data_IF_189115252102
#
_entry.id   IF_189115252102
#
_cell.length_a   1.000
_cell.length_b   1.000
_cell.length_c   1.000
_cell.angle_alpha   90.00
_cell.angle_beta   90.00
_cell.angle_gamma   90.00
#
_symmetry.space_group_name_H-M   'P 1'
#
loop_
_entity.id
_entity.type
_entity.pdbx_description
1 polymer ?
#
# COMPACT_ATOMS: atom_id res chain seq x y z
N UNK A 1 46.26 11.61 14.28
CA UNK A 1 45.82 12.77 14.25
C UNK A 1 44.00 12.98 14.23
N UNK A 2 43.61 12.48 15.46
CA UNK A 2 42.32 12.62 16.06
C UNK A 2 41.87 13.98 16.04
N UNK A 3 41.16 14.15 14.99
CA UNK A 3 40.43 15.76 15.18
C UNK A 3 39.45 15.40 16.07
N UNK A 4 39.54 16.46 17.50
CA UNK A 4 38.86 17.00 18.34
C UNK A 4 37.64 17.86 17.20
N UNK A 5 36.20 16.86 16.94
CA UNK A 5 34.57 17.09 16.63
C UNK A 5 34.74 18.15 18.06
N UNK A 6 34.19 19.40 18.10
CA UNK A 6 33.65 20.53 18.57
C UNK A 6 32.01 20.00 18.76
N UNK A 7 31.77 19.06 19.59
CA UNK A 7 30.59 18.56 19.76
C UNK A 7 29.47 20.14 19.97
N UNK A 8 28.92 20.49 18.96
CA UNK A 8 28.08 21.67 19.00
C UNK A 8 27.21 21.57 20.14
N UNK A 9 26.91 22.02 20.93
CA UNK A 9 26.28 22.65 22.04
C UNK A 9 24.78 22.26 21.75
N UNK A 10 24.53 20.64 22.44
CA UNK A 10 22.85 20.16 22.23
C UNK A 10 22.36 20.99 23.36
N UNK A 11 20.85 22.14 22.17
CA UNK A 11 19.91 22.50 22.65
C UNK A 11 19.25 21.80 23.45
N UNK A 12 18.97 22.13 25.13
CA UNK A 12 18.06 21.31 25.76
C UNK A 12 16.74 21.27 25.17
N UNK A 13 15.94 20.19 24.76
CA UNK A 13 14.40 19.65 24.77
C UNK A 13 13.44 20.21 25.73
N UNK A 14 12.57 21.16 25.18
CA UNK A 14 11.45 21.51 25.46
C UNK A 14 10.49 20.04 25.74
N UNK A 15 10.70 20.27 26.72
CA UNK A 15 9.91 18.40 27.63
C UNK A 15 8.19 19.13 27.23
N UNK A 16 7.78 19.96 27.70
CA UNK A 16 6.20 20.55 27.59
C UNK A 16 5.91 20.44 25.76
N UNK A 17 6.76 21.18 24.80
CA UNK A 17 6.55 21.02 23.65
C UNK A 17 6.80 19.24 23.06
N UNK A 18 7.98 18.37 23.82
CA UNK A 18 8.73 17.16 23.11
C UNK A 18 7.35 16.39 23.80
N UNK A 19 6.81 16.20 25.06
CA UNK A 19 5.56 15.53 25.66
C UNK A 19 4.44 16.01 24.36
N UNK A 20 3.41 17.28 23.98
CA UNK A 20 2.50 17.72 23.49
C UNK A 20 2.86 16.94 22.28
N UNK A 21 4.00 16.80 21.32
CA UNK A 21 3.99 16.37 20.12
C UNK A 21 3.72 14.42 20.12
N UNK A 22 4.57 14.07 21.15
CA UNK A 22 4.21 12.33 21.47
C UNK A 22 3.14 12.23 21.59
N UNK A 23 1.90 12.75 22.25
CA UNK A 23 0.58 12.54 22.22
C UNK A 23 -0.06 12.58 21.11
N UNK A 24 0.45 14.07 20.48
CA UNK A 24 -0.16 13.98 19.49
C UNK A 24 0.32 12.80 18.41
N UNK A 25 1.41 12.37 18.30
CA UNK A 25 1.70 11.07 17.58
C UNK A 25 1.14 9.81 18.02
N UNK A 26 1.04 9.91 19.54
CA UNK A 26 -0.26 8.65 19.68
C UNK A 26 -1.44 8.98 19.44
N UNK A 27 -2.39 9.75 19.43
CA UNK A 27 -3.67 10.45 18.71
C UNK A 27 -3.64 9.76 17.03
N UNK A 28 -2.40 10.73 16.51
CA UNK A 28 -2.41 10.08 15.14
C UNK A 28 -2.02 8.59 14.59
N UNK A 29 -1.57 7.57 15.67
CA UNK A 29 -1.67 6.28 15.67
C UNK A 29 -2.90 5.47 16.12
N UNK A 30 -3.68 6.28 16.86
CA UNK A 30 -4.85 5.55 16.92
C UNK A 30 -5.61 6.13 16.37
N UNK A 31 -5.93 6.74 15.61
CA UNK A 31 -6.76 7.11 14.91
C UNK A 31 -6.57 6.69 13.15
N UNK A 32 -5.35 6.64 13.03
CA UNK A 32 -4.99 5.50 11.64
C UNK A 32 -5.49 4.51 11.86
N UNK A 33 -6.12 4.07 10.56
CA UNK A 33 -6.62 2.76 9.95
C UNK A 33 -5.83 2.00 8.84
N UNK A 34 -5.31 3.13 8.59
CA UNK A 34 -3.85 2.64 7.18
C UNK A 34 -2.46 2.09 6.92
N UNK A 35 -2.08 3.05 8.05
CA UNK A 35 -0.83 2.58 8.19
C UNK A 35 0.29 1.55 8.43
N UNK A 36 -0.66 0.60 9.60
CA UNK A 36 0.11 -0.57 10.20
C UNK A 36 -0.45 -1.67 9.20
N UNK A 37 0.77 -2.38 8.71
CA UNK A 37 0.04 -3.91 8.03
C UNK A 37 -0.02 -4.96 8.99
N UNK A 38 0.64 -4.33 10.31
CA UNK A 38 0.27 -5.46 11.50
C UNK A 38 -0.37 -4.49 12.74
N UNK A 39 -1.63 -5.56 12.85
CA UNK A 39 -1.90 -4.65 14.20
C UNK A 39 -1.11 -4.96 15.72
N UNK A 40 -0.01 -5.89 16.05
CA UNK A 40 0.82 -5.92 16.85
C UNK A 40 2.15 -4.99 16.60
N UNK A 41 2.13 -4.01 15.12
CA UNK A 41 3.70 -3.52 15.39
C UNK A 41 2.65 -2.54 15.54
N UNK A 42 1.30 -2.02 15.32
CA UNK A 42 0.86 -0.86 16.01
C UNK A 42 0.75 -0.54 17.32
N UNK A 43 0.38 -1.70 18.04
CA UNK A 43 0.35 -1.76 19.32
C UNK A 43 1.85 -1.70 20.17
N UNK A 44 2.87 -1.97 19.15
CA UNK A 44 4.05 -2.19 19.77
C UNK A 44 4.97 -0.57 19.99
N UNK A 45 4.56 -0.26 18.60
CA UNK A 45 4.73 1.59 18.74
C UNK A 45 3.71 2.31 19.98
N UNK A 46 2.76 1.88 20.01
CA UNK A 46 1.66 2.49 20.80
C UNK A 46 2.20 2.46 22.59
N UNK A 47 2.66 1.28 22.44
CA UNK A 47 2.87 0.94 24.24
C UNK A 47 4.39 2.11 23.68
N UNK A 48 5.27 1.61 23.16
CA UNK A 48 6.88 2.61 23.15
C UNK A 48 6.44 4.11 23.00
N UNK A 49 5.34 4.69 22.25
CA UNK A 49 4.98 5.88 22.92
C UNK A 49 4.23 6.15 24.09
N UNK A 50 3.72 5.58 24.69
CA UNK A 50 2.99 5.58 25.78
C UNK A 50 4.34 5.54 27.01
N UNK A 51 5.10 4.60 26.99
CA UNK A 51 6.50 5.13 28.13
C UNK A 51 7.37 6.24 28.13
N UNK A 52 7.32 6.71 26.54
CA UNK A 52 7.83 7.72 26.38
C UNK A 52 7.32 8.89 26.93
N UNK A 53 6.33 9.34 26.78
CA UNK A 53 5.40 10.03 27.89
C UNK A 53 5.73 10.53 29.05
N UNK A 54 6.21 9.65 29.84
CA UNK A 54 6.57 9.35 31.05
C UNK A 54 8.24 9.84 31.33
N UNK A 55 9.18 10.00 30.22
CA UNK A 55 10.27 10.11 30.15
C UNK A 55 10.72 11.71 29.43
N UNK A 56 12.05 12.31 30.27
CA UNK A 56 12.31 13.34 30.00
C UNK A 56 13.02 13.11 28.47
N UNK A 57 12.92 14.35 27.84
CA UNK A 57 13.15 14.16 26.20
C UNK A 57 14.65 14.59 26.32
N UNK A 58 15.23 15.00 26.94
CA UNK A 58 16.91 14.86 27.32
C UNK A 58 17.61 13.45 27.59
N UNK A 59 17.10 12.51 28.21
CA UNK A 59 17.35 11.44 28.56
C UNK A 59 16.75 10.76 27.63
N UNK A 60 15.76 10.64 27.11
CA UNK A 60 14.99 9.77 25.95
C UNK A 60 15.88 10.12 25.00
N UNK A 61 16.60 11.66 24.81
CA UNK A 61 17.59 11.44 23.31
C UNK A 61 18.38 10.59 24.05
N UNK A 62 19.03 10.83 24.81
CA UNK A 62 20.85 10.38 25.32
C UNK A 62 21.03 8.83 25.25
N UNK A 63 19.78 8.03 25.31
CA UNK A 63 19.32 6.53 25.28
C UNK A 63 19.48 5.77 23.74
N UNK A 64 18.48 6.97 23.47
CA UNK A 64 18.10 6.43 21.53
C UNK A 64 19.59 6.67 20.89
N UNK A 65 20.35 8.14 21.59
CA UNK A 65 21.70 8.35 20.85
C UNK A 65 22.43 6.59 21.27
N UNK A 66 22.45 6.55 21.72
CA UNK A 66 23.63 5.35 22.57
C UNK A 66 23.12 4.21 22.18
N UNK A 67 21.71 3.98 22.08
CA UNK A 67 21.07 2.75 21.30
C UNK A 67 21.95 2.77 20.07
N UNK A 68 21.62 3.69 19.03
CA UNK A 68 21.66 4.02 17.47
C UNK A 68 23.81 3.95 17.36
N UNK A 69 24.25 4.70 18.34
CA UNK A 69 25.67 4.83 18.19
C UNK A 69 25.59 2.92 18.43
N UNK A 70 25.71 2.42 19.31
CA UNK A 70 26.12 1.18 19.73
C UNK A 70 25.41 -0.14 18.99
N UNK A 71 24.26 -0.15 17.94
CA UNK A 71 23.92 -0.75 16.93
C UNK A 71 24.84 -0.56 15.30
N UNK A 72 25.18 0.60 15.37
CA UNK A 72 26.38 1.19 14.53
C UNK A 72 28.24 0.56 14.42
N UNK A 73 28.37 0.12 15.94
CA UNK A 73 29.74 -0.21 16.13
C UNK A 73 29.55 -1.95 16.06
N UNK A 74 28.54 -2.75 16.21
CA UNK A 74 28.39 -3.89 15.92
C UNK A 74 28.93 -4.35 14.31
N UNK A 75 28.37 -3.95 13.10
CA UNK A 75 28.80 -3.72 11.70
C UNK A 75 30.09 -3.35 11.58
N UNK A 76 30.64 -2.53 12.26
CA UNK A 76 32.17 -2.21 12.10
C UNK A 76 33.46 -3.42 12.10
N UNK A 77 33.42 -4.35 13.14
CA UNK A 77 34.03 -5.31 13.73
C UNK A 77 34.57 -6.81 12.55
N UNK A 78 33.49 -6.57 11.56
CA UNK A 78 33.59 -7.63 10.77
C UNK A 78 34.78 -7.97 9.82
N UNK A 79 35.50 -7.03 9.50
CA UNK A 79 36.47 -7.01 7.87
C UNK A 79 37.71 -7.06 8.19
N UNK A 80 38.20 -7.03 9.88
CA UNK A 80 39.94 -6.77 9.89
C UNK A 80 40.00 -7.62 10.82
N UNK A 81 40.12 -9.04 10.00
CA UNK A 81 41.40 -10.04 10.42
C UNK A 81 41.48 -11.15 9.77
N UNK A 82 41.66 -10.99 8.59
CA UNK A 82 42.31 -12.06 7.51
C UNK A 82 43.80 -11.72 7.71
N UNK A 83 44.38 -11.93 8.22
CA UNK A 83 46.27 -12.28 8.51
C UNK A 83 46.01 -13.71 9.17
N UNK A 84 46.17 -14.34 8.17
CA UNK A 84 48.35 -15.03 7.98
C UNK A 84 48.33 -16.20 9.38
N UNK A 85 47.95 -17.21 8.65
CA UNK A 85 48.91 -18.59 9.67
C UNK A 85 49.13 -19.05 8.26
N UNK A 86 49.87 -19.48 7.81
CA UNK A 86 50.42 -20.51 6.46
C UNK A 86 50.57 -21.91 7.08
N UNK A 87 50.55 -22.60 6.21
CA UNK A 87 50.85 -23.99 5.63
C UNK A 87 50.62 -25.05 6.93
N UNK A 88 50.93 -26.69 6.18
CA UNK A 88 50.84 -26.70 4.62
C UNK A 88 50.24 -27.78 4.43
N UNK A 89 50.01 -28.25 3.01
CA UNK A 89 49.98 -29.19 2.30
C UNK A 89 49.75 -30.30 2.70
N UNK A 90 48.69 -31.19 2.35
CA UNK A 90 49.28 -32.48 2.22
C UNK A 90 47.99 -33.48 1.45
N UNK A 91 48.31 -33.47 0.21
CA UNK A 91 48.27 -35.03 -0.66
C UNK A 91 47.14 -35.56 -0.03
N UNK A 92 45.79 -35.93 -1.37
CA UNK A 92 45.37 -37.21 -1.25
C UNK A 92 44.87 -38.52 -1.21
N UNK A 93 43.29 -38.01 -1.11
CA UNK A 93 43.12 -39.86 -1.63
C UNK A 93 41.69 -39.60 -1.97
N UNK A 94 40.82 -40.09 -3.09
CA UNK A 94 39.89 -40.75 -3.54
C UNK A 94 39.71 -41.91 -2.42
N UNK A 95 38.18 -41.70 -2.54
CA UNK A 95 37.02 -43.13 -2.43
C UNK A 95 35.57 -43.09 -2.52
N UNK A 96 35.10 -43.94 -3.43
CA UNK A 96 33.45 -43.65 -3.20
C UNK A 96 33.27 -44.36 -1.78
N UNK A 97 31.46 -43.89 -1.49
CA UNK A 97 30.64 -44.93 -1.52
C UNK A 97 29.21 -44.07 -1.16
N UNK A 98 28.04 -44.85 -1.79
CA UNK A 98 26.60 -44.94 -1.52
C UNK A 98 26.00 -44.65 -0.46
N UNK A 99 24.41 -44.40 -0.79
CA UNK A 99 23.53 -44.95 0.07
C UNK A 99 23.04 -44.77 1.91
N UNK A 100 22.10 -43.86 1.07
CA UNK A 100 20.89 -44.13 2.40
C UNK A 100 20.21 -44.19 3.20
N UNK A 101 19.33 -43.78 3.81
CA UNK A 101 18.70 -43.55 5.13
C UNK A 101 18.07 -44.56 5.94
N UNK A 102 18.23 -44.68 7.37
CA UNK A 102 17.40 -45.61 8.13
C UNK A 102 16.61 -44.58 9.41
N UNK A 103 15.39 -45.10 9.03
CA UNK A 103 14.41 -44.72 10.77
C UNK A 103 14.66 -45.86 11.73
N UNK A 104 14.14 -45.49 12.88
CA UNK A 104 13.76 -46.22 13.86
C UNK A 104 13.09 -45.17 14.71
N UNK A 105 12.11 -45.26 14.86
CA UNK A 105 10.79 -46.55 15.82
C UNK A 105 10.91 -45.98 17.45
N UNK A 106 9.70 -45.64 17.39
CA UNK A 106 9.00 -45.44 18.97
C UNK A 106 9.20 -46.04 20.09
N UNK A 107 9.25 -45.45 21.29
CA UNK A 107 8.63 -46.17 22.64
C UNK A 107 7.80 -45.36 23.17
N UNK A 108 6.83 -45.77 23.92
CA UNK A 108 6.14 -45.29 25.05
C UNK A 108 6.45 -45.62 26.36
N UNK A 109 6.04 -44.71 27.29
CA UNK A 109 6.01 -45.06 28.64
C UNK A 109 5.28 -43.85 29.61
N UNK A 110 3.64 -44.11 30.08
CA UNK A 110 2.59 -43.82 31.21
C UNK A 110 4.21 -43.91 32.37
N UNK A 111 3.44 -43.64 33.29
CA UNK A 111 2.81 -43.12 34.01
C UNK A 111 3.32 -42.67 35.60
N UNK A 112 3.20 -41.63 36.45
CA UNK A 112 2.68 -41.27 37.38
C UNK A 112 2.21 -40.35 37.93
N UNK A 113 1.13 -40.08 38.88
CA UNK A 113 0.45 -39.52 39.94
C UNK A 113 0.79 -38.71 40.66
N UNK A 114 0.90 -37.44 41.22
CA UNK A 114 0.43 -37.05 42.72
C UNK A 114 -0.65 -35.88 42.63
N UNK A 115 -1.54 -36.17 43.55
CA UNK A 115 -2.61 -35.20 44.20
C UNK A 115 -1.83 -34.08 44.88
N UNK A 116 -2.56 -32.83 44.65
CA UNK A 116 -2.51 -32.37 46.24
C UNK A 116 -3.80 -31.38 46.20
N UNK A 117 -4.87 -31.31 46.84
CA UNK A 117 -6.00 -30.26 47.24
C UNK A 117 -6.00 -29.54 48.36
N UNK A 118 -6.16 -28.31 48.39
CA UNK A 118 -6.75 -27.39 49.92
C UNK A 118 -7.08 -26.29 49.37
N UNK A 119 -8.67 -26.08 49.39
CA UNK A 119 -9.68 -25.21 50.20
C UNK A 119 -9.14 -23.73 50.38
N UNK A 120 -9.99 -22.64 49.85
CA UNK A 120 -10.99 -21.97 50.34
C UNK A 120 -10.96 -21.04 51.29
N UNK A 121 -11.45 -19.80 51.13
CA UNK A 121 -11.40 -18.46 51.48
C UNK A 121 -11.07 -17.35 51.33
N UNK A 122 -12.56 -16.49 50.92
CA UNK A 122 -13.96 -16.06 51.63
C UNK A 122 -13.44 -14.62 51.64
N UNK A 123 -14.42 -13.47 51.00
CA UNK A 123 -14.51 -12.28 51.24
C UNK A 123 -13.67 -11.22 51.89
N UNK A 124 -13.52 -9.99 51.25
CA UNK A 124 -14.21 -8.89 51.34
C UNK A 124 -14.21 -7.60 50.22
N UNK A 125 -15.12 -7.07 49.67
CA UNK A 125 -15.09 -5.83 48.69
C UNK A 125 -14.73 -4.59 50.00
N UNK A 126 -14.13 -3.66 48.91
CA UNK A 126 -13.96 -1.62 49.22
C UNK A 126 -14.31 -1.51 48.35
N UNK A 127 -15.38 -0.44 48.65
CA UNK A 127 -15.95 0.83 47.86
C UNK A 127 -14.62 1.21 47.14
N UNK A 128 -15.24 1.60 46.23
CA UNK A 128 -14.64 2.36 45.28
C UNK A 128 -15.66 3.92 44.97
N UNK A 129 -14.89 5.20 45.18
CA UNK A 129 -15.68 6.28 45.36
C UNK A 129 -16.22 6.92 44.03
N UNK A 130 -17.52 7.10 43.59
CA UNK A 130 -17.65 8.08 42.97
C UNK A 130 -16.80 9.88 42.79
N UNK A 131 -15.91 9.55 41.45
CA UNK A 131 -15.94 11.26 41.22
C UNK A 131 -16.74 10.89 40.04
N UNK A 132 -17.49 12.86 39.88
CA UNK A 132 -17.99 13.38 39.35
C UNK A 132 -17.45 13.65 38.07
N UNK A 133 -17.46 12.67 36.86
CA UNK A 133 -17.37 13.50 35.36
C UNK A 133 -17.95 14.83 35.28
N UNK A 134 -17.18 15.73 34.67
CA UNK A 134 -18.10 17.15 34.25
C UNK A 134 -18.00 16.40 33.03
N UNK A 135 -18.92 17.08 32.40
CA UNK A 135 -20.09 16.58 31.16
C UNK A 135 -18.82 17.20 30.11
N UNK A 136 -18.15 16.58 28.93
CA UNK A 136 -17.57 16.92 28.08
C UNK A 136 -18.69 17.35 27.18
N UNK A 137 -18.75 18.35 26.87
CA UNK A 137 -19.71 19.35 25.66
C UNK A 137 -19.85 18.90 24.27
N UNK A 138 -20.43 17.75 24.43
CA UNK A 138 -21.32 17.18 22.95
C UNK A 138 -20.91 17.70 21.83
N UNK A 139 -19.70 17.67 20.54
CA UNK A 139 -19.18 18.39 19.34
C UNK A 139 -20.78 18.25 18.87
N UNK A 140 -21.62 19.09 18.93
CA UNK A 140 -22.95 19.08 17.56
C UNK A 140 -22.63 18.37 16.21
N UNK A 141 -23.47 17.55 16.33
CA UNK A 141 -23.53 16.67 14.80
C UNK A 141 -23.90 17.88 13.83
N UNK A 142 -23.22 18.26 13.19
CA UNK A 142 -23.58 18.54 11.84
C UNK A 142 -24.96 18.63 11.19
N UNK A 143 -25.62 19.72 11.25
CA UNK A 143 -27.57 19.37 11.01
C UNK A 143 -26.91 18.65 9.61
N UNK A 144 -27.73 17.05 9.34
CA UNK A 144 -28.10 16.10 8.03
C UNK A 144 -28.41 17.19 7.26
N UNK A 145 -28.42 18.25 6.24
CA UNK A 145 -29.14 18.96 5.41
C UNK A 145 -29.99 17.84 4.72
N UNK A 146 -31.48 18.55 4.46
CA UNK A 146 -32.52 17.92 4.15
C UNK A 146 -31.97 17.89 2.96
N UNK A 147 -31.67 16.29 2.10
CA UNK A 147 -31.64 15.72 0.86
C UNK A 147 -32.48 16.40 -0.27
N UNK A 148 -32.12 17.50 -1.27
CA UNK A 148 -32.99 18.30 -1.79
C UNK A 148 -33.07 16.99 -3.26
N UNK A 149 -34.00 16.53 -3.08
CA UNK A 149 -34.09 15.32 -4.74
C UNK A 149 -33.86 16.11 -5.95
N UNK A 150 -33.28 16.65 -6.14
CA UNK A 150 -32.99 16.90 -7.50
C UNK A 150 -32.48 15.62 -8.06
N UNK A 151 -33.24 15.01 -9.08
CA UNK A 151 -32.43 13.57 -9.72
C UNK A 151 -31.93 14.27 -11.07
N UNK A 152 -30.74 13.77 -10.71
CA UNK A 152 -30.23 14.58 -12.02
C UNK A 152 -29.72 12.66 -12.63
N UNK A 153 -31.09 13.15 -14.32
CA UNK A 153 -30.94 11.87 -14.89
C UNK A 153 -29.66 11.22 -15.17
N UNK A 154 -28.53 11.84 -15.29
CA UNK A 154 -27.23 10.71 -15.63
C UNK A 154 -26.96 10.71 -14.10
N UNK A 155 -27.21 10.76 -13.49
CA UNK A 155 -26.56 9.92 -11.96
C UNK A 155 -27.75 8.88 -11.98
N UNK A 156 -28.93 8.85 -12.36
CA UNK A 156 -29.58 8.07 -12.04
C UNK A 156 -29.38 6.93 -13.20
N UNK A 157 -28.92 7.16 -14.25
CA UNK A 157 -28.81 5.80 -15.53
C UNK A 157 -27.03 5.02 -14.73
N UNK A 158 -26.20 6.01 -14.42
CA UNK A 158 -25.39 5.89 -13.72
C UNK A 158 -25.42 4.35 -11.89
N UNK A 159 -26.48 4.56 -11.38
CA UNK A 159 -27.19 4.04 -10.46
C UNK A 159 -27.06 2.40 -10.84
N UNK A 160 -27.53 2.05 -12.42
CA UNK A 160 -27.77 0.83 -12.79
C UNK A 160 -26.09 -0.12 -12.76
N UNK A 161 -25.10 1.31 -12.87
CA UNK A 161 -23.32 0.39 -13.40
C UNK A 161 -22.53 0.62 -12.60
N UNK A 162 -23.03 1.49 -11.23
CA UNK A 162 -22.03 1.79 -10.36
C UNK A 162 -22.73 1.18 -9.10
N UNK A 163 -22.37 0.86 -7.83
CA UNK A 163 -22.81 0.52 -6.57
C UNK A 163 -23.45 1.98 -6.24
N UNK A 164 -23.77 2.52 -4.88
CA UNK A 164 -24.32 3.70 -4.40
C UNK A 164 -23.05 4.29 -3.59
N UNK A 165 -22.08 3.38 -3.26
CA UNK A 165 -21.17 3.84 -2.26
C UNK A 165 -20.52 5.05 -3.38
N UNK A 166 -20.08 4.30 -4.33
CA UNK A 166 -19.36 4.32 -6.09
C UNK A 166 -20.04 6.06 -6.02
N UNK A 167 -21.33 6.12 -6.26
CA UNK A 167 -21.76 6.65 -6.80
C UNK A 167 -21.78 8.38 -5.94
N UNK A 168 -21.59 8.23 -4.58
CA UNK A 168 -21.36 8.88 -3.37
C UNK A 168 -20.15 9.43 -3.98
N UNK A 169 -19.21 8.58 -3.85
CA UNK A 169 -17.48 8.83 -3.69
C UNK A 169 -17.72 9.62 -5.53
N UNK A 170 -18.40 9.46 -6.69
CA UNK A 170 -18.28 10.67 -8.03
C UNK A 170 -18.54 11.85 -7.21
N UNK A 171 -20.06 12.27 -6.77
CA UNK A 171 -20.47 13.30 -6.42
C UNK A 171 -19.52 14.04 -5.39
N UNK A 172 -18.57 13.52 -4.77
CA UNK A 172 -17.62 13.87 -3.77
C UNK A 172 -16.45 13.90 -4.46
N UNK A 173 -16.17 13.61 -5.71
CA UNK A 173 -15.14 13.67 -6.12
C UNK A 173 -15.62 15.09 -7.48
N UNK A 174 -16.86 15.07 -7.87
CA UNK A 174 -16.97 16.36 -8.62
C UNK A 174 -17.45 17.45 -8.06
N UNK A 175 -17.66 17.31 -6.65
CA UNK A 175 -18.13 18.77 -6.00
C UNK A 175 -16.55 19.22 -5.61
N UNK A 176 -15.29 18.96 -5.93
CA UNK A 176 -14.04 19.38 -5.56
C UNK A 176 -13.11 19.06 -6.96
N UNK A 177 -13.38 19.34 -7.78
CA UNK A 177 -12.56 18.64 -9.26
C UNK A 177 -11.25 19.04 -9.44
N UNK A 178 -10.65 20.20 -8.67
CA UNK A 178 -9.44 20.77 -8.52
C UNK A 178 -8.66 19.81 -7.64
N UNK A 179 -8.79 19.54 -6.48
CA UNK A 179 -8.29 18.42 -5.75
C UNK A 179 -8.70 17.22 -6.21
N UNK A 180 -9.50 16.82 -7.25
CA UNK A 180 -9.70 15.25 -7.29
C UNK A 180 -8.58 15.30 -8.73
N UNK A 181 -8.44 16.32 -9.10
CA UNK A 181 -7.27 16.74 -10.43
C UNK A 181 -5.96 16.28 -9.56
N UNK A 182 -5.83 16.51 -8.65
CA UNK A 182 -4.18 16.82 -7.82
C UNK A 182 -4.37 15.41 -7.10
N UNK A 183 -5.67 14.50 -6.87
CA UNK A 183 -5.37 13.34 -6.53
C UNK A 183 -5.12 12.67 -7.55
N UNK A 184 -5.31 12.12 -8.46
CA UNK A 184 -5.30 11.50 -9.81
C UNK A 184 -4.18 11.72 -10.39
N UNK A 185 -3.53 12.82 -10.43
CA UNK A 185 -2.06 13.41 -11.03
C UNK A 185 -1.00 12.53 -10.07
N UNK A 186 -1.21 12.92 -8.57
CA UNK A 186 -0.25 12.21 -7.62
C UNK A 186 -0.22 10.63 -7.96
N UNK A 187 -1.33 9.92 -8.03
CA UNK A 187 -1.77 8.73 -8.42
C UNK A 187 -0.87 8.30 -9.56
N UNK A 188 -1.28 8.74 -10.43
CA UNK A 188 -0.37 8.47 -11.86
C UNK A 188 0.96 8.62 -12.12
N UNK A 189 1.54 9.95 -11.87
CA UNK A 189 2.93 9.87 -11.20
C UNK A 189 3.40 8.78 -10.69
N UNK A 190 2.81 8.21 -9.34
CA UNK A 190 3.63 7.34 -8.46
C UNK A 190 3.54 5.94 -9.10
N UNK A 191 2.47 5.79 -9.73
CA UNK A 191 1.58 3.96 -9.95
C UNK A 191 2.70 4.04 -11.62
N UNK A 192 2.55 5.03 -12.19
CA UNK A 192 3.86 4.70 -14.05
C UNK A 192 5.16 4.61 -13.41
N UNK A 193 5.48 5.45 -12.39
CA UNK A 193 7.16 4.91 -11.97
C UNK A 193 7.27 3.53 -10.94
N UNK A 194 6.15 2.69 -10.66
CA UNK A 194 6.35 1.80 -9.33
C UNK A 194 6.85 0.28 -10.41
N UNK A 195 5.90 0.44 -11.43
CA UNK A 195 6.70 -1.01 -12.85
C UNK A 195 7.03 -0.43 -14.10
N UNK A 196 7.61 -1.59 -14.51
CA UNK A 196 7.73 -1.47 -15.95
C UNK A 196 7.65 -2.70 -16.48
N UNK A 197 6.47 -2.61 -17.42
CA UNK A 197 6.18 -3.59 -18.15
C UNK A 197 6.97 -3.63 -19.57
N UNK A 198 7.68 -5.27 -19.74
CA UNK A 198 8.53 -5.13 -21.53
C UNK A 198 7.81 -5.96 -21.86
N UNK A 199 7.45 -5.93 -23.38
CA UNK A 199 7.37 -7.29 -24.07
C UNK A 199 7.71 -6.84 -25.50
N UNK A 200 9.23 -7.60 -25.94
CA UNK A 200 9.72 -7.51 -26.99
C UNK A 200 9.67 -9.12 -27.59
N UNK A 201 9.56 -9.77 -28.81
CA UNK A 201 9.85 -10.76 -29.62
C UNK A 201 8.97 -11.95 -28.77
N UNK A 202 7.91 -11.82 -27.89
CA UNK A 202 7.40 -12.87 -27.03
C UNK A 202 7.63 -13.06 -25.77
N UNK A 203 8.90 -12.48 -25.55
CA UNK A 203 9.26 -12.49 -24.08
C UNK A 203 8.66 -10.90 -23.25
N UNK A 204 7.64 -11.20 -22.40
CA UNK A 204 6.59 -10.27 -21.57
C UNK A 204 7.66 -10.74 -20.18
N UNK A 205 7.67 -9.50 -19.34
CA UNK A 205 8.54 -9.01 -18.40
C UNK A 205 8.17 -8.29 -17.81
N UNK A 206 7.53 -7.76 -16.20
CA UNK A 206 7.08 -7.57 -15.55
C UNK A 206 8.35 -7.38 -14.40
N UNK A 207 8.54 -5.83 -13.98
CA UNK A 207 9.63 -5.55 -12.59
C UNK A 207 8.69 -4.35 -12.04
N UNK A 208 8.37 -5.17 -10.73
CA UNK A 208 7.70 -4.10 -9.70
C UNK A 208 9.09 -3.66 -9.18
N UNK A 209 9.54 -2.27 -9.50
CA UNK A 209 10.62 -1.14 -8.73
C UNK A 209 10.02 -0.84 -7.00
N UNK A 210 8.62 -0.55 -6.87
CA UNK A 210 8.02 0.34 -5.83
C UNK A 210 6.71 -0.90 -5.50
N UNK A 211 6.70 -1.79 -4.81
CA UNK A 211 5.40 -2.30 -4.81
C UNK A 211 4.50 -1.81 -3.76
N UNK A 212 3.60 -0.99 -4.29
CA UNK A 212 2.55 -0.32 -3.48
C UNK A 212 1.52 -1.39 -2.62
N UNK A 213 1.68 -0.64 -1.26
CA UNK A 213 1.47 -1.31 0.16
C UNK A 213 -0.13 -2.24 -0.03
N UNK A 214 -1.29 -1.93 0.31
CA UNK A 214 -2.20 -2.65 0.69
C UNK A 214 -2.67 -2.87 -0.64
N UNK A 215 -2.81 -4.23 -0.57
CA UNK A 215 -3.57 -4.81 -2.08
C UNK A 215 -4.94 -4.14 -2.17
N UNK A 216 -5.45 -3.92 -1.50
CA UNK A 216 -7.04 -2.69 -1.18
C UNK A 216 -6.52 -1.63 -1.16
N UNK A 217 -5.56 -0.84 -1.20
CA UNK A 217 -5.17 0.49 -1.32
C UNK A 217 -5.61 0.78 -2.39
N UNK A 218 -6.27 2.55 -2.76
CA UNK A 218 -6.53 3.10 -4.24
C UNK A 218 -5.17 2.83 -5.25
N UNK A 219 -4.36 3.02 -4.43
CA UNK A 219 -2.83 3.15 -5.17
C UNK A 219 -2.53 1.41 -5.81
N UNK A 220 -2.27 0.87 -5.03
CA UNK A 220 -1.82 -0.98 -5.31
C UNK A 220 -3.22 -1.33 -6.76
N UNK A 221 -4.68 -0.84 -6.35
CA UNK A 221 -5.79 -0.84 -7.55
C UNK A 221 -5.64 -0.36 -8.41
N UNK A 222 -5.01 1.05 -8.53
CA UNK A 222 -4.53 1.41 -9.33
C UNK A 222 -2.94 1.32 -10.43
N UNK A 223 -2.52 0.81 -9.84
CA UNK A 223 -1.20 -0.28 -10.37
C UNK A 223 -2.05 -1.48 -10.84
N UNK A 224 -2.61 -2.28 -10.28
CA UNK A 224 -3.10 -3.45 -10.75
C UNK A 224 -4.33 -3.07 -11.81
N UNK A 225 -4.82 -1.66 -12.31
CA UNK A 225 -5.47 -1.16 -13.45
C UNK A 225 -4.57 -0.94 -14.55
N UNK A 226 -3.27 -0.29 -14.32
CA UNK A 226 -2.34 0.12 -15.19
C UNK A 226 -1.37 -1.00 -15.76
N UNK A 227 -1.26 -1.97 -15.10
CA UNK A 227 -0.66 -3.25 -15.53
C UNK A 227 -1.25 -3.88 -16.07
N UNK A 228 -2.69 -4.26 -16.18
CA UNK A 228 -3.87 -4.74 -16.57
C UNK A 228 -3.96 -4.28 -18.27
N UNK A 229 -3.94 -3.02 -18.32
CA UNK A 229 -4.31 -1.72 -19.58
C UNK A 229 -3.19 -2.20 -20.13
N UNK A 230 -1.25 -2.29 -19.51
CA UNK A 230 -0.59 -2.40 -20.71
C UNK A 230 -0.35 -4.18 -20.96
N UNK A 231 -1.23 -4.85 -20.00
CA UNK A 231 -0.78 -6.57 -20.63
C UNK A 231 -2.16 -6.35 -21.60
N UNK A 232 -3.11 -5.69 -21.37
CA UNK A 232 -3.94 -6.09 -22.61
C UNK A 232 -3.79 -5.54 -23.88
N UNK A 233 -2.92 -3.93 -24.06
CA UNK A 233 -2.22 -3.20 -25.29
C UNK A 233 -1.26 -4.61 -25.57
N UNK A 234 -0.16 -5.10 -25.38
CA UNK A 234 0.20 -6.26 -25.63
C UNK A 234 -0.23 -7.24 -26.40
N UNK A 235 -1.21 -7.98 -25.34
CA UNK A 235 -1.92 -8.91 -26.17
C UNK A 235 -2.67 -8.61 -27.55
N UNK A 236 -3.31 -7.23 -27.61
CA UNK A 236 -3.86 -6.94 -28.97
C UNK A 236 -2.72 -6.35 -30.17
N UNK A 237 -1.69 -6.27 -29.84
CA UNK A 237 -0.08 -6.35 -30.88
C UNK A 237 -0.37 -7.59 -30.99
N UNK A 238 0.14 -8.51 -30.08
CA UNK A 238 0.48 -10.31 -30.07
C UNK A 238 -0.68 -10.57 -31.31
N UNK A 239 -2.01 -10.32 -31.32
CA UNK A 239 -3.04 -10.65 -31.95
C UNK A 239 -3.14 -10.26 -33.33
N UNK A 240 -2.20 -9.41 -33.59
CA UNK A 240 -1.94 -8.40 -34.97
C UNK A 240 -0.77 -9.56 -35.90
N UNK A 241 -0.21 -9.89 -35.07
CA UNK A 241 1.04 -10.18 -35.47
C UNK A 241 1.26 -11.81 -35.38
N UNK A 242 0.35 -12.89 -34.60
CA UNK A 242 0.50 -13.86 -34.76
C UNK A 242 -0.34 -15.02 -34.84
N UNK A 243 -0.79 -15.65 -35.43
CA UNK A 243 -1.86 -16.82 -35.48
C UNK A 243 -2.31 -17.63 -34.46
N UNK A 244 -3.91 -17.19 -34.49
CA UNK A 244 -4.47 -18.22 -33.40
C UNK A 244 -3.87 -18.46 -32.22
N UNK A 245 -3.64 -20.14 -32.28
CA UNK A 245 -2.57 -21.26 -30.56
C UNK A 245 -1.52 -20.50 -30.41
N UNK A 246 -0.62 -19.62 -31.16
CA UNK A 246 0.68 -19.14 -31.02
C UNK A 246 -0.07 -17.93 -29.77
N UNK A 247 -0.98 -16.99 -30.12
CA UNK A 247 -1.69 -15.66 -29.21
C UNK A 247 -1.45 -16.58 -27.68
N UNK A 248 -2.55 -17.30 -27.61
CA UNK A 248 -2.72 -17.94 -26.41
C UNK A 248 -1.67 -18.47 -25.66
N UNK A 249 -0.39 -18.92 -25.93
CA UNK A 249 0.55 -19.62 -25.61
C UNK A 249 1.69 -17.93 -25.50
N UNK A 250 1.71 -17.18 -26.11
CA UNK A 250 2.23 -15.73 -25.53
C UNK A 250 1.82 -15.18 -23.99
N UNK A 251 1.03 -15.15 -24.46
CA UNK A 251 -0.29 -14.29 -23.55
C UNK A 251 -0.32 -15.14 -22.16
N UNK A 252 -0.05 -16.35 -22.27
CA UNK A 252 -0.24 -17.39 -21.11
C UNK A 252 0.95 -17.38 -20.58
N UNK A 253 2.30 -17.13 -21.12
CA UNK A 253 3.48 -16.98 -21.03
C UNK A 253 3.40 -15.79 -19.88
N UNK A 254 3.05 -14.53 -21.02
CA UNK A 254 3.39 -13.34 -20.22
C UNK A 254 2.75 -12.76 -18.94
N UNK A 255 1.51 -13.37 -18.52
CA UNK A 255 0.35 -13.48 -17.71
C UNK A 255 1.09 -14.08 -16.53
N UNK A 256 1.98 -15.76 -16.58
CA UNK A 256 2.79 -16.28 -16.14
C UNK A 256 3.71 -15.24 -15.59
N UNK A 257 4.63 -14.50 -15.94
CA UNK A 257 5.45 -13.41 -15.64
C UNK A 257 4.99 -12.60 -14.83
N UNK A 258 3.84 -12.06 -15.18
CA UNK A 258 2.97 -10.68 -14.37
C UNK A 258 2.37 -11.71 -12.77
N UNK A 259 2.07 -13.18 -13.36
CA UNK A 259 1.44 -13.65 -11.71
C UNK A 259 2.87 -13.95 -11.12
N UNK A 260 3.81 -14.06 -11.31
CA UNK A 260 5.13 -14.87 -10.16
C UNK A 260 5.82 -13.40 -9.87
N UNK A 261 5.95 -11.90 -11.12
CA UNK A 261 6.37 -10.95 -10.10
C UNK A 261 5.96 -10.07 -9.01
N UNK A 262 4.03 -10.62 -9.55
CA UNK A 262 3.36 -10.27 -8.27
C UNK A 262 3.49 -11.04 -6.69
N UNK A 263 3.60 -12.07 -7.10
CA UNK A 263 3.86 -13.16 -6.03
C UNK A 263 5.22 -12.73 -5.21
N UNK A 264 5.84 -12.43 -6.03
CA UNK A 264 7.00 -11.88 -4.77
C UNK A 264 6.88 -11.00 -4.15
N UNK A 265 6.25 -9.90 -4.67
CA UNK A 265 6.12 -9.03 -3.72
C UNK A 265 4.27 -8.73 -2.55
N UNK A 266 4.08 -10.32 -2.45
CA UNK A 266 2.89 -11.30 -1.07
C UNK A 266 1.63 -10.48 -1.93
N UNK A 267 1.35 -10.30 -3.33
CA UNK A 267 0.29 -9.67 -4.09
C UNK A 267 -0.21 -11.19 -4.85
N UNK A 268 -1.16 -12.18 -4.11
CA UNK A 268 -1.73 -13.40 -4.67
C UNK A 268 -2.93 -13.28 -5.58
N UNK A 269 -2.26 -13.09 -6.99
CA UNK A 269 -3.09 -13.32 -8.26
C UNK A 269 -3.93 -14.91 -8.24
N UNK A 270 -5.03 -14.59 -7.56
CA UNK A 270 -5.96 -16.41 -7.61
C UNK A 270 -6.57 -16.23 -9.14
N UNK A 271 -6.70 -15.09 -9.81
CA UNK A 271 -7.67 -15.25 -11.12
C UNK A 271 -7.30 -16.22 -12.27
N UNK A 272 -7.82 -16.98 -12.85
CA UNK A 272 -7.34 -17.79 -13.97
C UNK A 272 -7.17 -16.83 -15.65
N UNK A 273 -6.42 -17.26 -15.84
CA UNK A 273 -5.55 -16.58 -16.97
C UNK A 273 -6.64 -15.94 -18.16
N UNK A 274 -7.40 -16.40 -18.80
CA UNK A 274 -8.91 -16.61 -19.43
C UNK A 274 -9.61 -15.43 -18.65
N UNK A 275 -9.62 -15.16 -17.64
CA UNK A 275 -10.56 -14.02 -16.73
C UNK A 275 -9.86 -12.72 -16.79
N UNK A 276 -8.58 -13.03 -16.65
CA UNK A 276 -7.93 -11.96 -16.88
C UNK A 276 -7.38 -11.42 -18.09
N UNK A 277 -7.28 -11.39 -19.00
CA UNK A 277 -7.33 -11.16 -20.72
C UNK A 277 -8.60 -10.47 -20.84
N UNK A 278 -9.74 -10.92 -20.44
CA UNK A 278 -11.07 -10.54 -20.13
C UNK A 278 -10.81 -9.01 -19.62
N UNK A 279 -10.60 -9.48 -18.32
CA UNK A 279 -9.96 -8.17 -17.63
C UNK A 279 -9.56 -7.26 -17.97
N UNK A 280 -8.32 -7.35 -18.81
CA UNK A 280 -7.41 -6.71 -19.34
C UNK A 280 -8.10 -5.97 -20.58
N UNK A 281 -8.55 -6.49 -21.38
CA UNK A 281 -9.27 -5.94 -22.94
C UNK A 281 -10.76 -5.00 -21.87
N UNK A 282 -11.28 -5.31 -21.41
CA UNK A 282 -11.82 -4.00 -20.71
C UNK A 282 -11.59 -3.31 -20.41
N UNK A 283 -10.53 -3.14 -19.35
CA UNK A 283 -9.92 -2.22 -18.77
C UNK A 283 -8.84 -1.15 -20.43
N UNK A 284 -8.63 -2.24 -21.02
CA UNK A 284 -8.46 -1.03 -22.35
C UNK A 284 -9.25 -0.39 -23.19
N UNK A 285 -10.52 -0.99 -23.17
CA UNK A 285 -11.85 -0.34 -23.83
C UNK A 285 -12.13 0.93 -23.10
N UNK A 286 -12.21 0.46 -21.70
CA UNK A 286 -12.72 1.91 -20.81
C UNK A 286 -11.45 2.74 -20.70
N UNK A 287 -10.24 2.82 -21.15
CA UNK A 287 -9.48 3.94 -20.89
C UNK A 287 -9.26 4.30 -22.42
N UNK A 288 -9.78 3.58 -23.37
CA UNK A 288 -9.70 4.51 -24.84
C UNK A 288 -11.37 4.97 -24.85
N UNK A 289 -11.93 4.29 -24.56
CA UNK A 289 -13.51 5.51 -24.26
C UNK A 289 -13.52 6.73 -23.78
N UNK A 290 -13.56 5.61 -22.24
CA UNK A 290 -13.67 7.06 -21.23
C UNK A 290 -12.53 8.00 -21.19
N UNK A 291 -11.36 7.45 -21.29
CA UNK A 291 -9.97 7.92 -20.85
C UNK A 291 -8.89 7.08 -20.06
N UNK A 292 -7.67 7.93 -19.80
CA UNK A 292 -6.77 6.87 -19.02
C UNK A 292 -6.96 7.26 -17.27
N UNK A 293 -7.66 8.57 -17.30
CA UNK A 293 -7.91 8.68 -15.68
C UNK A 293 -8.76 7.64 -14.60
N UNK A 294 -9.70 7.33 -15.47
CA UNK A 294 -10.44 6.06 -15.39
C UNK A 294 -9.76 5.27 -14.71
N UNK A 295 -8.85 4.72 -14.96
CA UNK A 295 -7.74 3.86 -14.07
C UNK A 295 -7.34 4.15 -13.17
N UNK A 296 -7.35 5.46 -12.23
CA UNK A 296 -6.62 5.93 -11.27
C UNK A 296 -7.80 6.86 -10.51
N UNK A 297 -9.18 6.26 -10.48
CA UNK A 297 -10.31 6.35 -9.60
C UNK A 297 -10.89 4.91 -9.16
N UNK A 298 -10.01 4.09 -8.40
CA UNK A 298 -10.71 2.82 -7.67
C UNK A 298 -11.70 2.87 -6.93
N UNK A 299 -11.95 4.05 -6.48
CA UNK A 299 -13.03 4.26 -5.71
C UNK A 299 -14.20 4.40 -6.23
N UNK A 300 -14.59 4.87 -6.97
CA UNK A 300 -15.69 5.07 -8.47
C UNK A 300 -15.46 3.62 -9.42
N UNK A 301 -14.89 3.58 -9.84
CA UNK A 301 -14.24 2.29 -10.86
C UNK A 301 -13.69 1.39 -10.19
N UNK A 302 -14.13 0.72 -9.48
CA UNK A 302 -13.44 -0.18 -8.66
C UNK A 302 -13.17 -1.64 -9.39
N UNK A 303 -12.02 -2.69 -9.55
CA UNK A 303 -11.63 -3.66 -10.61
C UNK A 303 -12.68 -4.42 -10.96
N UNK A 304 -13.55 -4.87 -9.62
CA UNK A 304 -14.62 -5.70 -10.25
C UNK A 304 -15.66 -5.06 -10.81
N UNK A 305 -15.95 -3.60 -10.82
CA UNK A 305 -17.00 -2.88 -11.62
C UNK A 305 -16.32 -2.92 -13.04
N UNK A 306 -14.90 -3.07 -13.02
CA UNK A 306 -14.47 -2.87 -14.65
C UNK A 306 -14.56 -4.46 -15.13
N UNK A 307 -14.40 -5.36 -14.08
CA UNK A 307 -14.52 -6.14 -14.19
C UNK A 307 -15.79 -7.03 -15.18
N UNK A 308 -16.92 -6.60 -14.37
CA UNK A 308 -18.60 -6.74 -14.88
C UNK A 308 -19.26 -6.03 -16.14
N UNK A 309 -18.60 -4.77 -15.85
CA UNK A 309 -19.67 -3.91 -17.15
C UNK A 309 -19.32 -4.65 -18.20
N UNK A 310 -20.82 -4.39 -18.99
CA UNK A 310 -20.99 -5.14 -20.16
C UNK A 310 -20.80 -4.22 -21.04
N UNK A 311 -20.03 -4.55 -22.10
CA UNK A 311 -19.52 -3.73 -23.34
C UNK A 311 -21.06 -2.98 -23.76
N UNK A 312 -22.49 -3.07 -23.78
CA UNK A 312 -23.23 -2.29 -24.13
C UNK A 312 -23.19 -1.26 -23.35
N UNK A 313 -23.11 -1.37 -22.31
CA UNK A 313 -22.90 -0.01 -21.37
C UNK A 313 -21.89 0.66 -20.78
N UNK A 314 -20.76 0.60 -21.55
CA UNK A 314 -19.30 1.42 -21.86
C UNK A 314 -19.85 2.54 -22.38
N UNK A 315 -20.75 3.03 -23.73
CA UNK A 315 -21.36 4.52 -24.16
C UNK A 315 -22.33 5.16 -22.54
N UNK A 316 -22.86 4.56 -21.95
CA UNK A 316 -23.81 5.32 -20.61
C UNK A 316 -22.52 5.99 -19.63
N UNK A 317 -21.52 4.95 -19.30
CA UNK A 317 -20.78 4.89 -18.52
C UNK A 317 -19.86 6.28 -19.16
N UNK A 318 -19.47 6.46 -19.98
CA UNK A 318 -18.88 7.56 -21.04
C UNK A 318 -19.29 8.39 -20.62
N UNK A 319 -20.49 8.90 -21.45
CA UNK A 319 -21.90 9.61 -21.57
C UNK A 319 -21.38 10.53 -20.11
N UNK A 320 -22.04 9.60 -18.74
CA UNK A 320 -22.08 10.06 -17.29
C UNK A 320 -20.97 10.72 -16.81
N UNK A 321 -19.74 10.09 -17.07
CA UNK A 321 -18.21 10.59 -16.36
C UNK A 321 -17.76 11.25 -17.72
N UNK A 322 -18.33 11.87 -18.56
CA UNK A 322 -17.95 13.32 -20.16
C UNK A 322 -18.49 14.15 -18.93
N UNK A 323 -20.14 13.99 -18.21
CA UNK A 323 -20.91 14.95 -18.04
C UNK A 323 -20.34 15.75 -16.72
N UNK A 324 -19.64 14.63 -15.91
CA UNK A 324 -19.52 15.12 -14.42
C UNK A 324 -17.95 15.43 -14.59
N UNK A 325 -16.61 14.81 -15.16
CA UNK A 325 -15.21 14.56 -15.13
C UNK A 325 -14.44 14.83 -16.46
N UNK A 326 -15.27 15.77 -17.68
CA UNK A 326 -14.54 16.26 -18.57
C UNK A 326 -13.14 16.63 -18.68
N UNK A 327 -13.11 17.43 -17.62
CA UNK A 327 -12.03 18.00 -16.96
C UNK A 327 -10.69 16.91 -16.72
N UNK A 328 -11.12 15.68 -16.31
CA UNK A 328 -10.20 14.89 -15.80
C UNK A 328 -9.04 14.29 -17.05
N UNK A 329 -10.11 14.26 -18.49
CA UNK A 329 -9.52 13.65 -19.48
C UNK A 329 -8.24 14.16 -19.81
N UNK A 330 -8.30 15.51 -19.74
CA UNK A 330 -6.92 16.28 -20.13
C UNK A 330 -5.57 16.40 -19.25
N UNK A 331 -5.83 15.33 -18.25
CA UNK A 331 -4.75 14.81 -16.80
C UNK A 331 -3.51 13.99 -17.50
N UNK A 332 -3.96 13.08 -18.56
CA UNK A 332 -3.23 12.15 -19.07
C UNK A 332 -3.82 11.69 -20.17
N UNK A 333 -3.47 10.78 -20.79
CA UNK A 333 -3.41 10.49 -22.39
C UNK A 333 -2.29 9.43 -22.59
N UNK A 334 -2.80 8.10 -23.32
CA UNK A 334 -1.82 7.43 -23.62
C UNK A 334 -1.32 7.87 -25.71
N UNK A 335 0.24 7.71 -25.49
CA UNK A 335 0.54 8.38 -26.78
C UNK A 335 0.53 7.06 -28.06
N UNK A 336 1.26 6.72 -28.85
CA UNK A 336 0.85 6.05 -30.63
C UNK A 336 1.79 4.85 -29.76
N UNK A 337 2.76 5.26 -28.55
CA UNK A 337 3.56 4.27 -28.51
C UNK A 337 3.05 3.67 -26.92
N UNK A 338 1.91 4.00 -26.57
CA UNK A 338 1.30 3.72 -25.57
C UNK A 338 2.07 3.93 -24.35
N UNK A 339 2.52 5.13 -24.21
CA UNK A 339 2.87 5.62 -22.86
C UNK A 339 2.31 6.68 -22.63
N UNK A 340 2.05 6.45 -21.08
CA UNK A 340 1.37 7.46 -20.34
C UNK A 340 1.51 9.06 -20.19
N UNK A 341 1.45 10.02 -21.38
CA UNK A 341 1.47 11.17 -21.14
C UNK A 341 1.11 12.11 -19.74
N UNK A 342 1.39 12.50 -19.27
CA UNK A 342 0.87 13.17 -17.96
C UNK A 342 0.66 14.76 -18.06
N UNK A 343 -0.57 15.32 -18.15
CA UNK A 343 -0.58 17.03 -18.05
C UNK A 343 0.47 17.34 -17.31
N UNK A 344 1.09 18.47 -17.44
CA UNK A 344 1.55 19.22 -16.48
C UNK A 344 1.04 20.14 -16.29
N UNK A 345 0.23 19.89 -14.86
CA UNK A 345 -0.38 20.93 -14.23
C UNK A 345 0.12 21.99 -13.87
N UNK A 346 0.11 23.56 -14.12
CA UNK A 346 0.59 24.88 -13.86
C UNK A 346 0.07 24.91 -12.87
N UNK A 347 -0.19 23.86 -11.59
CA UNK A 347 -1.31 24.13 -10.26
C UNK A 347 -0.02 24.20 -9.59
N UNK A 348 1.13 23.46 -9.57
CA UNK A 348 2.22 23.49 -8.87
C UNK A 348 2.97 24.74 -8.67
N UNK A 349 2.88 25.24 -9.89
CA UNK A 349 3.91 26.71 -10.07
C UNK A 349 2.94 27.92 -9.58
N UNK A 350 1.63 28.01 -9.65
CA UNK A 350 0.48 28.75 -9.42
C UNK A 350 0.01 28.89 -7.80
N UNK A 351 0.23 27.57 -7.17
CA UNK A 351 0.04 27.47 -5.78
C UNK A 351 1.01 27.23 -4.98
N UNK A 352 1.78 27.77 -4.24
CA UNK A 352 3.34 27.51 -3.69
C UNK A 352 3.41 26.85 -2.75
N UNK A 353 2.17 25.85 -2.23
CA UNK A 353 1.09 25.65 -1.61
C UNK A 353 2.03 25.11 -0.62
N UNK A 354 2.32 25.57 0.54
CA UNK A 354 2.89 25.36 1.90
C UNK A 354 1.66 24.60 2.53
N UNK A 355 0.10 25.16 2.12
CA UNK A 355 -0.76 24.11 2.49
C UNK A 355 -1.03 22.72 1.85
N UNK A 356 -0.50 22.25 1.31
CA UNK A 356 -0.56 20.96 0.45
C UNK A 356 1.04 20.00 1.29
N UNK A 357 1.72 20.68 2.05
CA UNK A 357 2.77 19.94 2.80
C UNK A 357 1.85 19.71 4.31
N UNK A 358 1.37 20.73 4.57
CA UNK A 358 0.72 20.38 6.06
C UNK A 358 -0.11 19.10 5.68
N UNK A 359 -1.13 19.00 4.77
CA UNK A 359 -2.41 18.20 4.22
C UNK A 359 -1.70 17.00 3.68
N UNK A 360 -0.39 17.02 3.29
CA UNK A 360 0.28 15.98 3.19
C UNK A 360 0.56 14.58 3.87
N UNK A 361 0.27 15.22 5.70
CA UNK A 361 0.30 14.06 6.17
C UNK A 361 -1.28 13.27 5.85
N UNK A 362 -2.71 13.98 6.14
CA UNK A 362 -3.85 14.02 5.83
C UNK A 362 -4.40 13.09 4.72
N UNK A 363 -3.42 13.54 3.51
CA UNK A 363 -3.65 13.09 2.09
C UNK A 363 -3.48 12.13 1.81
N UNK A 364 -1.76 11.28 2.49
CA UNK A 364 -1.56 10.14 2.58
C UNK A 364 -2.13 9.41 3.19
N UNK A 365 -2.58 9.91 4.33
CA UNK A 365 -3.75 8.67 5.23
C UNK A 365 -4.78 8.32 4.41
N UNK A 366 -5.21 8.85 3.11
CA UNK A 366 -6.80 8.80 2.35
C UNK A 366 -6.06 7.95 1.52
N UNK A 367 -5.00 8.03 0.82
CA UNK A 367 -4.52 6.90 0.00
C UNK A 367 -3.54 5.92 0.20
N UNK A 368 -3.26 5.96 1.83
CA UNK A 368 -2.75 4.40 2.35
C UNK A 368 -4.21 3.55 2.51
#
# INVERSE_FOLDING_TARGET
>A
MTGNQEQDPLYPIDNELFHSYTRYQMCLLKNSTSFWSCSKQREAMLNILSQFESIDGNTLRTVVNQIFENSTQQHSFGDQNKESWGLPESSGNAFNLENNPSSSTARAAETSKSKATQERAGTNGIVASRTRSKESTCIQELPLAKKSNTSDPIIESLQQLISGPNLEELKRFTSDIERSKLVILTRIRRVDKSFKLSGVNTSCSLHISDPLDDHRSPLSLCQSNLIAYRFGKLFEQETLYLSGGKISRAGSKCFRSIKKELKTHGKRVVTPYSTYVRYAQKVVAIAEKVGAYALFIPEILKPYTLQTISREKLPVLQSCLNAKCAELKEIANFDEDEKLIVAETKYFRKHNDKSYRRKKSEFLDSCA
#
